data_IF_068633915311
#
_entry.id   IF_068633915311
#
_cell.length_a   1.000
_cell.length_b   1.000
_cell.length_c   1.000
_cell.angle_alpha   90.00
_cell.angle_beta   90.00
_cell.angle_gamma   90.00
#
_symmetry.space_group_name_H-M   'P 1'
#
loop_
_entity.id
_entity.type
_entity.pdbx_description
1 polymer ?
#
# COMPACT_ATOMS: atom_id res chain seq x y z
N UNK A 1 0.54 0.62 34.45
CA UNK A 1 -0.20 0.22 33.80
C UNK A 1 -0.08 0.62 32.86
N UNK A 2 -0.60 -0.11 31.51
CA UNK A 2 -0.20 0.34 30.01
C UNK A 2 -2.01 1.72 30.38
N UNK A 3 -1.42 2.80 29.69
CA UNK A 3 -2.66 3.86 29.60
C UNK A 3 -3.36 3.46 28.56
N UNK A 4 -4.87 3.12 28.38
CA UNK A 4 -5.91 2.49 27.63
C UNK A 4 -5.69 3.26 26.42
N UNK A 5 -5.15 3.17 25.06
CA UNK A 5 -5.18 4.08 23.63
C UNK A 5 -6.67 4.43 23.89
N UNK A 6 -6.26 5.57 23.44
CA UNK A 6 -7.59 6.28 22.81
C UNK A 6 -8.35 5.97 22.00
N UNK A 7 -8.01 5.09 21.22
CA UNK A 7 -8.33 4.19 20.31
C UNK A 7 -9.33 2.88 20.69
N UNK A 8 -8.85 2.74 21.84
CA UNK A 8 -10.10 1.73 22.93
C UNK A 8 -11.47 2.51 23.10
N UNK A 9 -11.49 3.52 22.75
CA UNK A 9 -12.47 4.35 22.78
C UNK A 9 -14.05 4.22 21.73
N UNK A 10 -12.85 4.46 20.31
CA UNK A 10 -13.20 4.52 19.26
C UNK A 10 -13.83 3.48 18.51
N UNK A 11 -13.37 2.15 18.86
CA UNK A 11 -13.63 0.90 18.59
C UNK A 11 -14.45 0.35 19.24
N UNK A 12 -15.51 0.28 19.84
CA UNK A 12 -17.03 0.14 20.61
C UNK A 12 -17.98 0.32 19.81
N UNK A 13 -19.13 -0.92 19.51
CA UNK A 13 -18.77 -2.33 19.89
C UNK A 13 -18.41 -2.68 18.08
N UNK A 14 -17.73 -3.97 17.73
CA UNK A 14 -17.42 -4.24 16.74
C UNK A 14 -18.52 -6.11 16.58
N UNK A 15 -19.27 -5.38 15.24
CA UNK A 15 -20.22 -6.81 15.35
C UNK A 15 -19.69 -7.54 14.37
N UNK A 16 -19.89 -9.00 15.14
CA UNK A 16 -19.14 -9.88 14.66
C UNK A 16 -19.59 -10.44 13.68
N UNK A 17 -20.70 -10.58 13.25
CA UNK A 17 -21.47 -10.89 12.05
C UNK A 17 -21.01 -10.02 10.64
N UNK A 18 -21.49 -8.96 10.88
CA UNK A 18 -20.96 -7.61 9.65
C UNK A 18 -19.71 -7.82 9.46
N UNK A 19 -18.64 -7.86 10.63
CA UNK A 19 -17.42 -7.71 10.47
C UNK A 19 -17.09 -8.87 9.75
N UNK A 20 -17.65 -9.96 9.93
CA UNK A 20 -17.19 -11.12 9.02
C UNK A 20 -18.13 -11.34 7.55
N UNK A 21 -18.93 -10.90 7.51
CA UNK A 21 -19.51 -10.36 5.77
C UNK A 21 -18.34 -9.43 5.28
N UNK A 22 -18.21 -8.59 6.12
CA UNK A 22 -17.50 -7.44 5.45
C UNK A 22 -15.69 -7.99 4.99
N UNK A 23 -15.32 -8.92 6.00
CA UNK A 23 -13.86 -9.86 5.51
C UNK A 23 -14.48 -11.06 4.34
N UNK A 24 -15.35 -11.60 4.41
CA UNK A 24 -15.90 -12.45 3.38
C UNK A 24 -15.93 -11.82 1.87
N UNK A 25 -16.79 -10.59 2.31
CA UNK A 25 -16.90 -10.02 0.74
C UNK A 25 -15.41 -9.39 -0.02
N UNK A 26 -14.25 -9.21 0.81
CA UNK A 26 -13.36 -8.95 0.38
C UNK A 26 -12.41 -10.45 -0.01
N UNK A 27 -12.77 -11.74 0.18
CA UNK A 27 -12.20 -13.00 -0.42
C UNK A 27 -12.99 -12.89 -1.81
N UNK A 28 -14.16 -12.65 -1.45
CA UNK A 28 -15.25 -12.51 -2.98
C UNK A 28 -14.18 -11.59 -3.87
N UNK A 29 -14.13 -10.08 -3.38
CA UNK A 29 -14.10 -9.03 -4.16
C UNK A 29 -12.28 -9.39 -5.25
N UNK A 30 -11.62 -10.51 -4.50
CA UNK A 30 -10.42 -11.40 -4.98
C UNK A 30 -10.45 -11.93 -6.11
N UNK A 31 -11.52 -12.77 -5.89
CA UNK A 31 -12.20 -14.08 -6.32
C UNK A 31 -12.46 -13.04 -8.51
N UNK A 32 -13.83 -12.27 -8.13
CA UNK A 32 -14.17 -11.29 -8.84
C UNK A 32 -13.13 -10.70 -10.18
N UNK A 33 -12.52 -10.06 -9.09
CA UNK A 33 -11.27 -8.73 -9.76
C UNK A 33 -9.95 -9.93 -10.60
N UNK A 34 -10.16 -11.34 -10.54
CA UNK A 34 -9.19 -12.20 -10.84
C UNK A 34 -10.14 -12.92 -12.35
N UNK A 35 -11.39 -12.36 -12.37
CA UNK A 35 -11.65 -12.54 -13.37
C UNK A 35 -11.30 -11.29 -14.83
N UNK A 36 -11.52 -10.42 -14.42
CA UNK A 36 -11.34 -9.05 -15.19
C UNK A 36 -9.89 -9.73 -15.34
N UNK A 37 -8.51 -9.50 -14.39
CA UNK A 37 -7.33 -9.81 -14.70
C UNK A 37 -6.95 -10.85 -15.83
N UNK A 38 -7.13 -12.16 -15.78
CA UNK A 38 -7.52 -12.80 -16.25
C UNK A 38 -7.44 -12.90 -17.85
N UNK A 39 -8.76 -12.26 -17.85
CA UNK A 39 -9.24 -11.99 -19.52
C UNK A 39 -8.14 -10.76 -20.14
N UNK A 40 -8.06 -9.48 -19.35
CA UNK A 40 -6.85 -8.28 -19.83
C UNK A 40 -5.71 -8.01 -18.50
N UNK A 41 -4.84 -8.79 -18.40
CA UNK A 41 -4.16 -7.78 -16.94
C UNK A 41 -3.22 -6.13 -18.02
N UNK A 42 -4.30 -5.44 -17.98
CA UNK A 42 -3.35 -3.96 -17.85
C UNK A 42 -3.41 -3.32 -16.73
N UNK A 43 -3.14 -1.88 -16.85
CA UNK A 43 -2.42 -1.46 -15.67
C UNK A 43 -3.92 -1.30 -14.44
N UNK A 44 -5.12 -1.16 -14.55
CA UNK A 44 -6.27 -1.11 -14.20
C UNK A 44 -6.36 -2.29 -13.22
N UNK A 45 -6.75 -3.54 -14.19
CA UNK A 45 -6.51 -4.71 -13.42
C UNK A 45 -5.55 -5.22 -12.60
N UNK A 46 -4.23 -4.96 -13.06
CA UNK A 46 -3.27 -5.26 -11.94
C UNK A 46 -3.55 -4.36 -10.58
N UNK A 47 -3.69 -3.23 -10.66
CA UNK A 47 -4.01 -2.61 -9.32
C UNK A 47 -5.58 -2.90 -8.99
N UNK A 48 -6.23 -3.48 -9.13
CA UNK A 48 -7.61 -3.73 -8.73
C UNK A 48 -7.48 -4.83 -7.76
N UNK A 49 -6.63 -5.77 -8.48
CA UNK A 49 -6.35 -6.86 -8.11
C UNK A 49 -4.81 -7.32 -6.87
N UNK A 50 -4.52 -6.24 -6.83
CA UNK A 50 -3.46 -5.55 -5.58
C UNK A 50 -4.22 -5.09 -4.94
N UNK A 51 -5.07 -3.86 -5.17
CA UNK A 51 -5.83 -3.53 -3.98
C UNK A 51 -7.26 -4.62 -3.07
N UNK A 52 -7.36 -5.27 -4.24
CA UNK A 52 -8.53 -5.89 -3.70
C UNK A 52 -7.59 -7.42 -2.23
N UNK A 53 -6.00 -7.89 -2.68
CA UNK A 53 -5.65 -8.46 -1.77
C UNK A 53 -4.92 -7.81 -0.51
N UNK A 54 -4.68 -6.42 -1.24
CA UNK A 54 -4.45 -5.72 0.32
C UNK A 54 -5.45 -5.70 1.54
N UNK A 55 -6.46 -5.52 1.00
CA UNK A 55 -7.62 -5.39 1.46
C UNK A 55 -8.01 -7.07 2.37
N UNK A 56 -8.26 -8.01 1.83
CA UNK A 56 -8.23 -9.33 2.23
C UNK A 56 -7.04 -9.50 2.98
N UNK A 57 -5.81 -9.45 3.18
CA UNK A 57 -4.85 -9.47 3.98
C UNK A 57 -4.94 -8.88 4.93
N UNK A 58 -5.56 -7.25 5.21
CA UNK A 58 -5.73 -6.89 6.39
C UNK A 58 -7.11 -7.58 7.10
N UNK A 59 -7.67 -7.94 6.53
CA UNK A 59 -8.90 -8.41 7.04
C UNK A 59 -8.75 -9.81 7.71
N UNK A 60 -8.00 -10.63 6.91
CA UNK A 60 -6.99 -11.93 7.54
C UNK A 60 -6.18 -11.86 8.97
N UNK A 61 -5.67 -10.65 8.91
CA UNK A 61 -4.72 -10.36 10.10
C UNK A 61 -5.25 -10.36 11.29
N UNK A 62 -6.61 -9.51 11.27
CA UNK A 62 -7.16 -9.55 12.41
C UNK A 62 -8.51 -10.02 12.38
N UNK A 63 -8.82 -11.09 11.75
CA UNK A 63 -9.87 -12.75 11.97
C UNK A 63 -8.70 -13.45 13.15
N UNK A 64 -9.90 -13.89 13.99
CA UNK A 64 -9.34 -14.91 15.17
C UNK A 64 -8.32 -16.31 14.42
N UNK A 65 -7.26 -16.99 15.63
CA UNK A 65 -6.89 -18.08 14.93
C UNK A 65 -7.57 -19.23 14.46
N UNK A 66 -8.83 -19.02 15.06
CA UNK A 66 -9.52 -20.03 15.11
C UNK A 66 -10.25 -20.31 12.78
N UNK A 67 -10.15 -18.84 12.86
CA UNK A 67 -11.14 -18.98 11.37
C UNK A 67 -9.21 -19.10 10.49
N UNK A 68 -8.80 -18.32 11.16
CA UNK A 68 -7.22 -18.19 10.07
C UNK A 68 -6.32 -19.21 9.78
N UNK A 69 -6.25 -20.36 10.63
CA UNK A 69 -6.05 -21.84 10.54
C UNK A 69 -6.97 -22.89 9.42
N UNK A 70 -8.11 -22.20 9.63
CA UNK A 70 -8.69 -22.70 8.10
C UNK A 70 -8.00 -23.43 7.18
N UNK A 71 -7.45 -24.66 6.55
CA UNK A 71 -6.87 -24.58 5.93
C UNK A 71 -7.43 -24.00 4.42
N UNK A 72 -8.17 -24.56 3.77
CA UNK A 72 -9.07 -23.35 2.96
C UNK A 72 -8.82 -22.21 2.66
N UNK A 73 -9.01 -21.29 3.86
CA UNK A 73 -8.56 -20.06 4.25
C UNK A 73 -7.22 -19.51 3.98
N UNK A 74 -6.42 -20.44 4.77
CA UNK A 74 -4.64 -20.47 4.60
C UNK A 74 -4.38 -20.37 3.34
N UNK A 75 -4.76 -21.41 2.57
CA UNK A 75 -4.05 -21.91 1.13
C UNK A 75 -4.80 -20.68 0.14
N UNK A 76 -5.49 -20.11 0.26
CA UNK A 76 -6.56 -19.00 -0.65
C UNK A 76 -5.35 -17.85 -0.50
N UNK A 77 -5.37 -17.16 0.85
CA UNK A 77 -4.65 -16.00 1.60
C UNK A 77 -2.87 -16.21 0.89
N UNK A 78 -2.26 -17.16 0.87
CA UNK A 78 -1.07 -17.55 0.77
C UNK A 78 -0.67 -17.36 -0.91
N UNK A 79 -1.88 -18.32 -2.04
CA UNK A 79 -1.56 -17.49 -3.20
C UNK A 79 -1.87 -16.48 -4.09
N UNK A 80 -3.18 -15.78 -3.04
CA UNK A 80 -3.34 -14.82 -3.49
C UNK A 80 -1.54 -13.51 -2.70
N UNK A 81 -1.28 -13.78 -1.81
CA UNK A 81 0.06 -13.47 -1.41
C UNK A 81 1.23 -13.48 -2.35
N UNK A 82 1.52 -14.48 -2.93
CA UNK A 82 2.69 -14.95 -3.95
C UNK A 82 1.84 -14.16 -5.46
N UNK A 83 0.73 -14.05 -5.86
CA UNK A 83 0.24 -12.75 -7.03
C UNK A 83 0.60 -11.48 -6.68
N UNK A 84 0.30 -10.94 -5.34
CA UNK A 84 0.57 -10.05 -5.11
C UNK A 84 1.70 -9.62 -5.39
N UNK A 85 2.81 -10.40 -4.53
CA UNK A 85 4.12 -10.28 -4.61
C UNK A 85 4.56 -9.60 -5.98
N UNK A 86 4.27 -10.99 -7.28
CA UNK A 86 4.82 -10.55 -8.66
C UNK A 86 4.05 -9.52 -9.47
N UNK A 87 2.63 -9.33 -8.87
CA UNK A 87 2.05 -7.52 -9.49
C UNK A 87 2.56 -6.79 -8.72
N UNK A 88 3.19 -6.64 -7.54
CA UNK A 88 3.83 -6.03 -6.97
C UNK A 88 4.81 -5.36 -7.95
N UNK A 89 5.72 -6.04 -8.46
CA UNK A 89 6.90 -5.76 -9.40
C UNK A 89 6.63 -5.43 -10.91
N UNK A 90 5.71 -5.98 -11.30
CA UNK A 90 5.19 -5.53 -12.33
C UNK A 90 4.53 -4.04 -12.51
N UNK A 91 4.26 -3.91 -11.54
CA UNK A 91 3.58 -2.38 -11.20
C UNK A 91 4.60 -1.34 -10.66
N UNK A 92 5.87 -1.78 -9.95
CA UNK A 92 6.73 -0.60 -10.02
C UNK A 92 7.64 -0.58 -11.54
N UNK A 93 7.51 -1.39 -12.21
CA UNK A 93 8.08 -1.33 -13.76
C UNK A 93 7.11 -0.51 -14.39
N UNK A 94 5.79 -0.30 -14.34
CA UNK A 94 4.98 0.50 -15.27
C UNK A 94 5.30 1.89 -14.48
N UNK A 95 5.47 2.17 -13.44
CA UNK A 95 5.85 3.49 -12.62
C UNK A 95 7.07 3.69 -13.42
N UNK A 96 7.83 3.08 -13.05
CA UNK A 96 9.09 3.05 -13.51
C UNK A 96 9.16 3.92 -15.23
N UNK A 97 8.48 2.97 -15.84
CA UNK A 97 8.45 3.33 -17.23
C UNK A 97 7.96 4.59 -17.45
N UNK A 98 7.02 5.11 -16.54
CA UNK A 98 5.71 5.69 -16.83
C UNK A 98 6.65 7.48 -16.60
N UNK A 99 7.34 7.57 -15.32
CA UNK A 99 8.13 8.85 -15.24
C UNK A 99 9.13 8.59 -15.76
N UNK A 100 10.06 7.63 -16.83
CA UNK A 100 10.82 7.96 -17.39
C UNK A 100 10.72 8.49 -18.99
N UNK A 101 9.15 7.89 -19.16
CA UNK A 101 8.42 8.63 -20.44
C UNK A 101 8.04 10.05 -20.23
N UNK A 102 7.85 10.45 -19.21
CA UNK A 102 7.46 12.09 -18.80
C UNK A 102 8.70 12.43 -19.07
N UNK A 103 9.41 12.03 -18.21
CA UNK A 103 10.78 12.90 -18.25
C UNK A 103 11.58 13.26 -19.90
N UNK A 104 11.47 11.80 -20.53
CA UNK A 104 11.54 12.28 -22.26
C UNK A 104 11.10 12.87 -22.51
N UNK A 105 9.54 13.32 -23.18
CA UNK A 105 8.46 13.88 -23.45
C UNK A 105 8.85 15.57 -22.62
N UNK A 106 9.42 15.88 -21.48
CA UNK A 106 9.22 16.94 -20.49
C UNK A 106 10.34 17.80 -21.10
N UNK A 107 10.16 19.42 -21.58
CA UNK A 107 11.05 20.41 -22.10
C UNK A 107 12.20 20.43 -20.69
N UNK A 108 11.55 19.74 -19.31
CA UNK A 108 12.54 19.56 -18.33
C UNK A 108 13.81 19.68 -18.38
N UNK A 109 15.01 19.32 -19.65
CA UNK A 109 15.93 18.78 -20.20
C UNK A 109 17.03 20.31 -20.42
N UNK A 110 17.95 20.61 -19.88
CA UNK A 110 18.30 21.37 -20.41
C UNK A 110 19.11 21.99 -21.47
N UNK A 111 18.59 23.06 -22.45
CA UNK A 111 18.54 23.21 -23.84
C UNK A 111 20.13 23.09 -23.95
N UNK A 112 21.15 23.56 -22.89
CA UNK A 112 22.39 23.89 -23.36
C UNK A 112 23.84 22.49 -23.77
N UNK A 113 22.52 21.33 -23.58
CA UNK A 113 23.45 19.99 -23.52
C UNK A 113 22.96 18.84 -24.85
N UNK A 114 22.72 19.55 -26.07
CA UNK A 114 22.51 18.44 -27.17
C UNK A 114 22.99 17.46 -27.02
N UNK A 115 24.52 17.26 -27.44
CA UNK A 115 25.20 15.99 -27.26
C UNK A 115 24.77 15.29 -26.52
N UNK A 116 24.78 15.24 -25.13
CA UNK A 116 24.14 14.83 -23.62
C UNK A 116 22.84 14.44 -23.75
N UNK A 117 22.16 15.31 -24.26
CA UNK A 117 21.21 14.73 -24.46
C UNK A 117 20.85 13.66 -25.62
N UNK A 118 21.28 13.60 -26.32
CA UNK A 118 21.30 12.35 -27.36
C UNK A 118 21.53 10.60 -26.65
N UNK A 119 22.84 11.02 -26.05
CA UNK A 119 23.39 9.96 -25.23
C UNK A 119 22.31 9.45 -23.65
N UNK A 120 21.80 10.37 -23.48
CA UNK A 120 20.84 10.28 -22.76
C UNK A 120 19.77 9.59 -22.63
N UNK A 121 18.81 9.74 -24.12
CA UNK A 121 17.69 9.26 -24.67
C UNK A 121 17.86 8.18 -25.14
N UNK A 122 19.73 8.05 -25.68
CA UNK A 122 19.61 6.37 -26.34
C UNK A 122 19.39 5.69 -24.62
N UNK A 123 20.10 6.11 -23.96
CA UNK A 123 20.51 5.39 -22.65
C UNK A 123 19.11 4.80 -21.79
N UNK A 124 17.97 6.08 -22.11
CA UNK A 124 16.52 5.96 -21.09
C UNK A 124 15.72 4.70 -22.28
N UNK A 125 15.90 4.87 -23.78
CA UNK A 125 15.44 3.81 -24.26
C UNK A 125 15.88 2.56 -24.09
N UNK A 126 17.29 2.56 -24.10
CA UNK A 126 17.78 1.12 -24.15
C UNK A 126 17.16 0.45 -22.52
N UNK A 127 17.18 1.61 -21.50
CA UNK A 127 16.73 1.21 -20.19
C UNK A 127 14.67 1.08 -20.33
N UNK A 128 14.16 1.19 -21.15
CA UNK A 128 13.18 1.14 -21.35
C UNK A 128 12.72 -0.28 -21.73
N UNK A 129 13.49 -0.55 -22.81
CA UNK A 129 13.12 -1.61 -23.21
C UNK A 129 13.40 -3.09 -22.53
N UNK A 130 14.86 -2.93 -21.80
CA UNK A 130 14.69 -3.66 -20.31
C UNK A 130 13.86 -3.86 -19.82
N UNK A 131 13.35 -2.78 -19.01
CA UNK A 131 12.12 -2.75 -18.05
C UNK A 131 11.19 -3.71 -19.29
N UNK A 132 11.01 -3.25 -20.13
CA UNK A 132 9.50 -3.94 -20.83
C UNK A 132 10.00 -5.17 -21.00
N UNK A 133 11.12 -5.92 -21.50
CA UNK A 133 11.41 -7.18 -21.22
C UNK A 133 11.10 -8.20 -19.94
N UNK A 134 11.58 -7.17 -18.83
CA UNK A 134 11.61 -7.68 -17.45
C UNK A 134 9.85 -8.16 -16.95
N UNK A 135 9.36 -7.03 -17.34
CA UNK A 135 8.22 -6.64 -16.74
C UNK A 135 7.09 -8.00 -17.72
N UNK A 136 7.31 -8.29 -18.85
CA UNK A 136 6.74 -9.23 -19.68
C UNK A 136 6.89 -10.91 -18.83
N UNK A 137 8.03 -10.57 -18.60
CA UNK A 137 8.57 -12.08 -17.71
C UNK A 137 7.38 -12.26 -16.72
N UNK A 138 7.76 -10.56 -15.73
CA UNK A 138 7.36 -11.13 -14.56
C UNK A 138 5.07 -11.31 -14.61
N UNK A 139 4.85 -10.60 -15.66
CA UNK A 139 3.70 -10.77 -16.23
C UNK A 139 2.69 -12.09 -16.55
N UNK A 140 3.95 -13.10 -17.16
CA UNK A 140 3.56 -14.25 -17.82
C UNK A 140 3.50 -14.76 -16.43
N UNK A 141 4.83 -15.49 -15.19
CA UNK A 141 4.91 -15.64 -14.21
C UNK A 141 3.30 -15.54 -13.52
N UNK A 142 2.92 -13.78 -13.25
CA UNK A 142 1.53 -13.50 -12.43
C UNK A 142 0.19 -13.83 -12.94
N UNK A 143 0.34 -13.84 -14.52
CA UNK A 143 -1.00 -14.92 -14.99
C UNK A 143 -0.81 -16.33 -14.75
N UNK A 144 0.13 -17.27 -14.56
CA UNK A 144 0.12 -18.61 -14.38
C UNK A 144 -0.77 -18.42 -12.77
N UNK A 145 0.27 -17.80 -11.94
CA UNK A 145 -0.50 -17.41 -10.30
C UNK A 145 -1.92 -17.42 -10.54
N UNK A 146 -2.37 -16.31 -11.24
CA UNK A 146 -3.52 -16.43 -10.80
C UNK A 146 -4.78 -17.60 -11.43
N UNK A 147 -3.82 -17.85 -12.61
CA UNK A 147 -4.79 -19.18 -12.91
C UNK A 147 -5.02 -20.63 -11.57
N UNK A 148 -3.82 -20.60 -11.21
CA UNK A 148 -3.32 -21.00 -10.02
C UNK A 148 -4.80 -20.85 -8.95
N UNK A 149 -4.56 -19.86 -8.63
CA UNK A 149 -5.53 -19.25 -7.67
C UNK A 149 -7.00 -19.11 -8.22
N UNK A 150 -7.08 -18.84 -9.13
CA UNK A 150 -8.57 -19.35 -9.44
C UNK A 150 -9.10 -20.64 -9.72
N UNK A 151 -8.53 -21.52 -9.80
CA UNK A 151 -8.61 -23.01 -9.55
C UNK A 151 -9.01 -23.71 -7.49
N UNK A 152 -8.38 -22.32 -6.89
CA UNK A 152 -9.05 -22.95 -5.27
C UNK A 152 -10.32 -22.34 -5.13
N UNK A 153 -11.12 -23.37 -4.48
CA UNK A 153 -12.47 -23.15 -3.91
C UNK A 153 -12.13 -21.95 -2.85
N UNK A 154 -13.44 -21.07 -3.30
CA UNK A 154 -13.20 -19.69 -3.07
C UNK A 154 -13.63 -19.93 -1.17
N UNK A 155 -13.18 -19.68 -0.09
CA UNK A 155 -13.50 -19.80 1.21
C UNK A 155 -15.06 -18.72 1.38
N UNK A 156 -15.68 -19.46 2.25
CA UNK A 156 -16.79 -18.62 3.00
C UNK A 156 -16.54 -18.41 4.68
N UNK A 157 -16.81 -17.88 5.57
CA UNK A 157 -16.37 -17.48 6.37
C UNK A 157 -17.67 -17.37 7.45
N UNK A 158 -19.07 -17.57 6.97
CA UNK A 158 -19.92 -17.77 7.69
C UNK A 158 -21.05 -18.46 7.58
N UNK A 159 -20.44 -19.87 7.41
CA UNK A 159 -20.79 -21.18 7.58
C UNK A 159 -21.78 -21.41 9.08
N UNK A 160 -23.24 -21.51 8.95
CA UNK A 160 -23.89 -21.21 10.09
C UNK A 160 -23.26 -21.94 11.48
N UNK A 161 -22.12 -22.57 11.09
CA UNK A 161 -21.75 -23.29 12.73
C UNK A 161 -20.34 -22.32 13.08
N UNK A 162 -20.37 -21.57 12.69
CA UNK A 162 -18.83 -20.75 13.44
C UNK A 162 -19.58 -19.19 14.58
N UNK A 163 -19.64 -20.63 15.66
CA UNK A 163 -19.65 -19.26 16.20
C UNK A 163 -18.86 -18.51 17.12
N UNK A 164 -18.29 -17.40 16.64
CA UNK A 164 -17.30 -16.87 17.04
C UNK A 164 -17.30 -16.01 18.38
N UNK A 165 -16.62 -16.21 18.81
CA UNK A 165 -16.99 -15.11 20.26
C UNK A 165 -16.31 -13.59 19.84
N UNK A 166 -17.28 -12.79 20.09
CA UNK A 166 -17.17 -11.39 19.75
C UNK A 166 -15.62 -10.79 20.23
N UNK A 167 -15.93 -11.54 22.11
CA UNK A 167 -14.81 -10.92 22.49
C UNK A 167 -13.57 -11.35 22.20
N UNK A 168 -13.27 -12.33 21.60
CA UNK A 168 -12.00 -13.05 20.79
C UNK A 168 -11.52 -12.07 19.57
N UNK A 169 -12.93 -11.75 18.51
CA UNK A 169 -12.61 -11.00 17.25
C UNK A 169 -12.17 -9.60 17.90
N UNK A 170 -12.67 -9.02 18.67
CA UNK A 170 -12.26 -7.45 19.46
C UNK A 170 -10.98 -7.48 19.73
N UNK A 171 -10.79 -8.17 20.67
CA UNK A 171 -9.60 -8.73 21.55
C UNK A 171 -8.53 -8.63 19.92
N UNK A 172 -8.45 -9.36 19.44
CA UNK A 172 -7.27 -9.71 18.36
C UNK A 172 -7.57 -8.54 17.13
N UNK A 173 -8.87 -7.64 16.86
CA UNK A 173 -8.93 -6.53 16.21
C UNK A 173 -8.07 -5.60 17.00
N UNK A 174 -8.47 -5.28 18.31
CA UNK A 174 -7.94 -3.83 18.84
C UNK A 174 -5.83 -4.55 19.22
N UNK A 175 -5.54 -5.38 19.12
CA UNK A 175 -4.12 -6.14 18.75
C UNK A 175 -3.41 -5.56 17.93
N UNK A 176 -4.73 -5.21 16.16
CA UNK A 176 -3.38 -5.37 15.11
C UNK A 176 -3.30 -3.95 14.98
N UNK A 177 -5.03 -3.54 15.21
CA UNK A 177 -4.91 -1.87 14.90
C UNK A 177 -3.98 -1.39 16.19
N UNK A 178 -4.36 -1.63 16.85
CA UNK A 178 -3.00 -0.99 18.35
C UNK A 178 -1.62 -0.92 17.89
N UNK A 179 -1.09 -1.95 17.51
CA UNK A 179 0.17 -2.48 16.49
C UNK A 179 0.79 -1.59 15.55
N UNK A 180 -0.65 -1.24 14.63
CA UNK A 180 0.20 -0.82 13.19
C UNK A 180 -0.04 1.13 14.23
N UNK A 181 -0.82 1.32 14.90
CA UNK A 181 -0.93 2.52 15.66
C UNK A 181 0.31 2.62 16.30
N UNK A 182 1.06 1.99 16.89
CA UNK A 182 1.78 2.68 18.14
C UNK A 182 3.40 2.33 16.75
N UNK A 183 3.32 1.51 16.08
CA UNK A 183 4.70 1.72 14.82
C UNK A 183 4.76 2.66 13.80
N UNK A 184 3.43 3.26 13.51
CA UNK A 184 3.35 4.99 13.18
C UNK A 184 3.61 5.94 13.99
N UNK A 185 3.44 5.96 14.57
CA UNK A 185 3.42 6.81 15.95
C UNK A 185 5.43 6.76 16.35
N UNK A 186 5.96 5.73 16.53
CA UNK A 186 7.24 5.63 16.39
C UNK A 186 8.15 5.75 15.42
N UNK A 187 7.40 5.71 14.17
CA UNK A 187 8.80 6.30 12.83
C UNK A 187 7.50 7.92 12.20
N UNK A 188 6.97 8.60 12.78
CA UNK A 188 6.07 9.60 12.44
C UNK A 188 7.44 10.67 12.77
N UNK A 189 8.10 10.50 13.73
CA UNK A 189 9.06 12.21 14.07
C UNK A 189 10.10 11.70 13.60
N UNK A 190 10.87 10.42 13.64
CA UNK A 190 11.82 10.00 13.05
C UNK A 190 11.83 10.09 10.86
N UNK A 191 10.52 9.94 10.61
CA UNK A 191 10.15 10.24 8.88
C UNK A 191 10.31 12.09 8.93
N UNK A 192 9.78 12.76 9.90
CA UNK A 192 9.54 14.03 9.80
C UNK A 192 11.27 14.69 10.26
N UNK A 193 12.07 14.16 10.67
CA UNK A 193 13.45 14.47 10.46
C UNK A 193 14.20 14.25 9.72
N UNK A 194 13.93 13.50 8.86
CA UNK A 194 14.89 13.66 7.64
C UNK A 194 14.71 12.60 6.29
N UNK A 195 14.45 13.33 5.10
CA UNK A 195 13.88 12.72 3.93
C UNK A 195 14.86 11.30 3.42
N UNK A 196 15.86 10.92 4.26
CA UNK A 196 16.88 9.85 4.08
C UNK A 196 16.45 8.66 5.07
N UNK A 197 15.05 8.89 5.95
CA UNK A 197 15.08 7.40 6.36
C UNK A 197 13.91 6.80 5.47
N UNK A 198 14.29 5.91 4.63
CA UNK A 198 13.57 5.45 3.57
C UNK A 198 13.01 3.91 4.15
N UNK A 199 13.87 3.63 5.14
CA UNK A 199 12.73 2.27 5.46
C UNK A 199 11.41 2.58 6.78
N UNK A 200 12.04 3.42 7.29
CA UNK A 200 11.10 4.16 8.07
C UNK A 200 9.65 4.51 7.87
N UNK A 201 10.18 5.56 6.28
CA UNK A 201 9.08 6.00 5.22
C UNK A 201 8.37 4.71 4.96
N UNK A 202 8.85 3.68 4.71
CA UNK A 202 8.24 2.43 3.63
C UNK A 202 7.27 1.82 4.59
N UNK A 203 7.58 1.51 6.25
CA UNK A 203 7.20 1.11 6.89
C UNK A 203 5.99 1.83 7.17
N UNK A 204 5.89 3.06 7.60
CA UNK A 204 4.97 4.28 7.58
C UNK A 204 3.76 3.77 6.88
N UNK A 205 4.11 4.11 5.79
CA UNK A 205 3.53 3.58 4.24
C UNK A 205 2.81 2.36 4.41
N UNK A 206 3.03 2.02 4.64
CA UNK A 206 2.82 0.18 4.57
C UNK A 206 1.68 0.31 6.02
N UNK A 207 2.08 0.67 7.14
CA UNK A 207 1.08 0.60 8.34
C UNK A 207 0.06 1.61 8.41
N UNK A 208 0.10 2.57 7.38
CA UNK A 208 -0.82 2.94 7.30
C UNK A 208 -1.87 3.13 6.57
N UNK A 209 -1.42 2.14 5.12
CA UNK A 209 -2.30 1.38 4.79
C UNK A 209 -3.06 0.56 5.41
N UNK A 210 -2.37 -0.33 5.64
CA UNK A 210 -3.02 -1.62 6.82
C UNK A 210 -4.51 -1.37 7.79
N UNK A 211 -3.88 0.11 8.25
CA UNK A 211 -4.82 0.31 9.34
C UNK A 211 -5.84 1.14 8.75
N UNK A 212 -6.02 1.66 7.59
CA UNK A 212 -6.86 1.95 7.09
C UNK A 212 -8.55 1.13 5.82
N UNK A 213 -7.17 -0.24 5.83
CA UNK A 213 -8.40 -0.95 5.29
C UNK A 213 -8.70 -1.85 6.55
N UNK A 214 -7.94 -1.86 7.76
CA UNK A 214 -9.36 -2.32 8.97
C UNK A 214 -10.18 -1.46 9.25
N UNK A 215 -9.37 -0.27 9.20
CA UNK A 215 -10.78 0.46 9.85
C UNK A 215 -12.44 1.08 8.89
N UNK A 216 -12.02 0.40 7.42
CA UNK A 216 -13.13 0.25 6.34
C UNK A 216 -13.72 -1.11 7.00
N UNK A 217 -13.16 -1.58 7.89
CA UNK A 217 -14.21 -2.70 7.79
C UNK A 217 -14.98 -3.25 9.38
N UNK A 218 -14.82 -1.56 9.89
CA UNK A 218 -15.86 -1.17 10.75
C UNK A 218 -17.33 -0.80 10.23
N UNK A 219 -18.35 -1.23 10.79
CA UNK A 219 -20.05 -0.81 10.51
C UNK A 219 -20.07 0.62 10.72
N UNK A 220 -19.58 1.61 9.61
CA UNK A 220 -19.74 2.91 9.93
C UNK A 220 -21.06 3.68 9.48
N UNK A 221 -22.24 2.69 8.80
CA UNK A 221 -22.88 2.96 8.82
C UNK A 221 -24.14 3.25 8.77
N UNK A 222 -24.32 2.51 10.20
CA UNK A 222 -24.94 2.13 11.53
C UNK A 222 -25.11 2.68 12.35
N UNK A 223 -26.12 3.42 13.00
CA UNK A 223 -26.28 3.61 14.41
C UNK A 223 -25.19 2.98 15.39
N UNK A 224 -24.63 2.96 15.65
CA UNK A 224 -23.64 1.94 16.75
C UNK A 224 -23.52 2.71 18.56
N UNK A 225 -23.77 2.57 19.18
CA UNK A 225 -23.60 3.49 20.56
C UNK A 225 -22.58 3.40 20.80
N UNK A 226 -21.80 4.61 20.67
CA UNK A 226 -20.13 4.68 21.31
C UNK A 226 -19.24 4.82 20.09
N UNK A 227 -19.31 4.71 18.86
CA UNK A 227 -18.54 4.47 17.77
C UNK A 227 -19.37 6.06 17.35
N UNK A 228 -18.15 6.93 17.21
CA UNK A 228 -17.94 8.11 16.33
C UNK A 228 -17.62 7.99 15.23
N UNK A 229 -18.81 7.61 14.25
CA UNK A 229 -18.31 7.86 12.70
C UNK A 229 -17.81 8.89 12.62
N UNK A 230 -17.80 10.02 12.35
CA UNK A 230 -17.35 11.10 12.00
C UNK A 230 -15.61 10.85 11.99
N UNK A 231 -15.26 10.95 13.34
CA UNK A 231 -13.67 10.73 13.49
C UNK A 231 -13.42 9.39 12.85
N UNK A 232 -14.10 8.00 12.82
CA UNK A 232 -13.23 6.85 12.08
C UNK A 232 -13.75 7.51 10.92
N UNK A 233 -14.17 7.66 9.92
CA UNK A 233 -14.18 8.70 8.71
C UNK A 233 -13.08 9.41 8.10
N UNK A 234 -13.05 10.91 9.30
CA UNK A 234 -12.03 11.79 9.01
C UNK A 234 -10.33 10.89 9.07
N UNK A 235 -10.58 9.76 10.39
CA UNK A 235 -8.89 9.33 10.24
C UNK A 235 -8.97 8.49 8.81
N UNK A 236 -9.71 7.62 8.40
CA UNK A 236 -9.74 7.04 7.21
C UNK A 236 -9.08 7.77 5.93
N UNK A 237 -9.78 8.88 5.70
CA UNK A 237 -9.34 10.06 4.77
C UNK A 237 -8.00 10.64 5.11
N UNK A 238 -7.88 11.07 6.35
CA UNK A 238 -6.41 11.45 6.36
C UNK A 238 -5.38 9.76 6.43
N UNK A 239 -5.30 9.20 6.81
CA UNK A 239 -4.76 8.35 6.32
C UNK A 239 -4.64 7.26 4.85
N UNK A 240 -5.25 8.20 4.26
CA UNK A 240 -5.75 7.64 2.44
C UNK A 240 -4.64 8.53 1.73
N UNK A 241 -5.22 10.03 2.53
CA UNK A 241 -3.85 11.09 2.16
C UNK A 241 -2.19 11.21 2.94
N UNK A 242 -2.55 10.77 3.98
CA UNK A 242 -0.99 10.15 3.88
C UNK A 242 -0.55 9.12 3.57
N UNK A 243 -1.20 8.24 3.15
CA UNK A 243 -0.40 7.19 1.96
C UNK A 243 0.07 7.66 0.48
N UNK A 244 -0.78 8.09 0.35
CA UNK A 244 -0.81 8.75 -1.28
C UNK A 244 0.41 9.61 -1.32
N UNK A 245 0.49 10.24 -0.73
CA UNK A 245 1.62 11.12 -0.51
C UNK A 245 3.32 10.24 -0.23
N UNK A 246 2.94 9.50 0.73
CA UNK A 246 4.20 8.28 1.07
C UNK A 246 4.18 7.27 -0.44
N UNK A 247 3.30 7.28 -0.92
CA UNK A 247 3.15 6.23 -2.37
C UNK A 247 4.08 7.05 -3.28
N UNK A 248 3.79 8.19 -3.53
CA UNK A 248 4.32 9.14 -4.46
C UNK A 248 5.93 8.67 -4.25
N UNK A 249 5.73 9.59 -2.90
CA UNK A 249 8.04 9.56 -2.48
C UNK A 249 8.73 8.13 -2.45
N UNK A 250 7.42 7.02 -1.86
CA UNK A 250 8.18 5.29 -2.63
C UNK A 250 8.48 5.29 -4.21
N UNK A 251 7.45 5.91 -4.81
CA UNK A 251 7.80 5.73 -6.13
C UNK A 251 9.08 6.06 -7.11
N UNK A 252 9.24 7.61 -6.74
CA UNK A 252 10.11 8.18 -7.06
C UNK A 252 11.74 7.32 -6.02
N UNK A 253 11.45 6.83 -4.89
CA UNK A 253 12.34 5.81 -4.43
C UNK A 253 12.90 4.61 -5.41
N UNK A 254 11.79 4.07 -5.53
CA UNK A 254 11.54 2.67 -6.28
C UNK A 254 12.39 3.36 -7.50
N UNK A 255 12.09 4.16 -8.54
CA UNK A 255 13.23 4.54 -9.72
C UNK A 255 14.42 4.96 -9.51
N UNK A 256 14.49 5.39 -8.56
CA UNK A 256 16.17 6.10 -7.89
C UNK A 256 16.79 4.34 -8.33
N UNK A 257 16.47 3.86 -7.40
CA UNK A 257 16.99 2.96 -6.96
C UNK A 257 17.11 1.67 -8.26
N UNK A 258 16.03 1.50 -9.00
CA UNK A 258 16.60 0.72 -10.35
C UNK A 258 17.42 1.63 -11.27
N UNK A 259 17.33 2.65 -11.67
CA UNK A 259 18.18 3.49 -12.58
C UNK A 259 19.46 3.11 -11.92
N UNK A 260 19.84 3.06 -10.73
CA UNK A 260 21.37 3.03 -9.98
C UNK A 260 21.72 1.58 -10.36
N UNK A 261 20.89 0.65 -10.08
CA UNK A 261 21.22 -0.65 -10.34
C UNK A 261 21.50 -1.34 -11.77
N UNK A 262 20.89 -0.54 -12.89
CA UNK A 262 20.93 -0.66 -13.90
C UNK A 262 22.66 -0.24 -14.50
N UNK A 263 22.53 0.84 -13.56
CA UNK A 263 23.80 1.55 -14.45
C UNK A 263 24.93 0.68 -13.53
N UNK A 264 24.71 0.26 -12.77
CA UNK A 264 25.86 -0.33 -11.82
C UNK A 264 26.32 -1.65 -12.29
N UNK A 265 25.37 -2.34 -13.13
CA UNK A 265 24.98 -4.08 -14.01
C UNK A 265 25.75 -3.41 -15.77
N UNK A 266 25.37 -1.94 -16.11
CA UNK A 266 26.00 -1.36 -17.33
C UNK A 266 26.66 -0.71 -17.18
N UNK A 267 27.82 -0.44 -17.14
CA UNK A 267 29.07 1.16 -16.92
C UNK A 267 28.69 1.77 -18.16
N UNK A 268 28.32 0.90 -18.86
CA UNK A 268 27.87 2.52 -20.42
C UNK A 268 27.12 3.53 -20.39
N UNK A 269 26.20 3.31 -19.83
CA UNK A 269 24.97 4.02 -19.25
C UNK A 269 25.52 5.32 -18.46
N UNK A 270 26.31 5.25 -17.74
CA UNK A 270 26.87 6.41 -16.70
C UNK A 270 25.92 7.49 -16.84
N UNK A 271 25.60 8.00 -17.88
CA UNK A 271 24.93 9.29 -18.58
C UNK A 271 23.34 9.04 -17.87
N UNK A 272 22.99 8.12 -17.41
CA UNK A 272 21.30 7.98 -16.71
C UNK A 272 21.78 8.39 -15.11
N UNK A 273 22.90 9.06 -14.81
CA UNK A 273 23.05 9.21 -12.93
C UNK A 273 22.63 10.90 -13.60
N UNK A 274 22.51 11.14 -14.78
CA UNK A 274 22.08 13.08 -14.17
C UNK A 274 20.47 12.67 -14.28
N UNK A 275 19.66 11.35 -15.04
CA UNK A 275 18.61 11.24 -14.57
C UNK A 275 17.89 10.98 -13.27
N UNK A 276 18.93 10.20 -12.37
CA UNK A 276 18.67 10.45 -10.72
C UNK A 276 18.88 11.69 -10.28
N UNK A 277 19.84 12.77 -10.48
CA UNK A 277 19.61 13.96 -9.79
C UNK A 277 18.69 14.63 -10.17
N UNK A 278 17.79 14.35 -11.22
CA UNK A 278 16.44 15.26 -11.16
C UNK A 278 15.06 14.37 -10.53
N UNK A 279 14.94 12.87 -10.78
CA UNK A 279 14.26 12.66 -10.11
C UNK A 279 14.36 12.39 -8.42
N UNK A 280 15.61 12.28 -8.09
CA UNK A 280 16.31 13.26 -6.56
C UNK A 280 15.47 14.70 -6.42
N UNK A 281 15.31 15.48 -7.11
CA UNK A 281 15.08 16.78 -6.78
C UNK A 281 13.35 16.63 -6.67
N UNK A 282 12.70 15.85 -7.58
CA UNK A 282 11.35 16.01 -7.76
C UNK A 282 10.79 15.03 -6.74
N UNK A 283 11.95 14.16 -6.17
CA UNK A 283 11.18 13.37 -4.49
C UNK A 283 11.57 14.36 -3.60
N UNK A 284 12.88 15.26 -3.75
CA UNK A 284 12.74 16.28 -2.80
C UNK A 284 11.50 16.74 -2.17
N UNK A 285 11.05 17.46 -3.85
CA UNK A 285 9.88 18.66 -3.89
C UNK A 285 8.82 17.85 -3.30
N UNK A 286 8.46 16.26 -3.73
CA UNK A 286 7.24 15.89 -2.84
C UNK A 286 7.37 15.78 -1.33
N UNK A 287 8.50 15.24 -0.86
CA UNK A 287 8.69 15.04 0.64
C UNK A 287 8.78 16.29 1.22
N UNK A 288 9.29 17.52 0.67
CA UNK A 288 8.90 18.82 1.30
C UNK A 288 7.33 19.03 1.33
N UNK A 289 6.52 19.00 0.55
CA UNK A 289 4.97 19.17 0.64
C UNK A 289 3.96 18.06 1.37
N UNK A 290 5.22 16.56 1.54
CA UNK A 290 4.74 15.84 2.98
C UNK A 290 4.87 16.36 4.08
N UNK A 291 5.92 16.78 4.55
CA UNK A 291 6.66 17.65 5.90
C UNK A 291 5.62 18.89 5.69
N UNK A 292 5.56 19.73 4.81
CA UNK A 292 4.18 20.61 5.18
C UNK A 292 2.54 20.52 5.62
N UNK A 293 2.19 19.10 4.81
CA UNK A 293 0.96 18.21 5.47
C UNK A 293 1.35 18.16 6.23
N UNK A 294 2.21 17.23 7.10
CA UNK A 294 1.69 17.38 8.15
C UNK A 294 1.91 18.18 9.50
N UNK A 295 3.15 18.92 9.26
CA UNK A 295 3.08 20.52 9.89
C UNK A 295 2.03 21.58 10.10
N UNK A 296 1.02 21.80 8.87
CA UNK A 296 -0.24 22.84 8.91
C UNK A 296 -1.10 21.93 9.13
N UNK A 297 -1.72 20.87 8.34
CA UNK A 297 -3.22 20.51 7.95
C UNK A 297 -3.11 19.30 9.30
N UNK A 298 -2.38 18.39 10.08
CA UNK A 298 -2.33 17.77 10.49
C UNK A 298 -1.83 18.11 12.20
N UNK A 299 -1.35 19.34 12.35
CA UNK A 299 -1.32 20.02 13.87
C UNK A 299 -2.03 21.30 14.08
N UNK A 300 -3.10 21.54 13.35
CA UNK A 300 -3.97 22.40 12.71
C UNK A 300 -5.56 21.79 13.62
N UNK A 301 -5.90 20.69 13.38
CA UNK A 301 -7.18 19.98 14.00
C UNK A 301 -6.65 19.41 15.06
N UNK A 302 -7.36 20.48 16.26
CA UNK A 302 -7.60 19.91 17.81
C UNK A 302 -8.01 18.68 17.51
N UNK A 303 -8.78 18.03 17.06
CA UNK A 303 -9.72 17.21 17.23
C UNK A 303 -9.53 15.99 15.77
N UNK A 304 -7.98 16.27 15.19
CA UNK A 304 -7.51 15.44 14.27
C UNK A 304 -7.42 13.87 15.27
N UNK A 305 -7.80 12.77 14.96
CA UNK A 305 -8.30 11.63 15.24
C UNK A 305 -6.55 10.91 14.89
N UNK A 306 -5.49 11.28 14.05
CA UNK A 306 -4.28 10.80 13.58
C UNK A 306 -3.58 11.41 14.20
N UNK A 307 -3.67 12.76 14.40
CA UNK A 307 -2.74 13.44 15.37
C UNK A 307 -2.84 13.23 16.91
N UNK A 308 -3.97 12.49 17.28
CA UNK A 308 -4.35 12.42 18.97
C UNK A 308 -3.88 10.60 18.86
N UNK A 309 -3.95 10.18 17.69
CA UNK A 309 -2.95 8.58 17.98
C UNK A 309 -1.86 8.89 17.55
N UNK A 310 -1.17 10.02 16.80
CA UNK A 310 0.69 10.43 16.93
C UNK A 310 0.98 11.09 18.59
N UNK A 311 -0.31 11.79 18.91
CA UNK A 311 0.33 12.57 20.41
C UNK A 311 -0.29 11.81 21.82
N UNK A 312 -0.60 10.44 21.53
CA UNK A 312 -0.51 9.48 22.51
C UNK A 312 0.34 9.55 23.90
N UNK A 313 0.81 10.47 24.33
CA UNK A 313 1.69 10.37 25.80
C UNK A 313 0.98 10.05 26.72
#
# INVERSE_FOLDING_TARGET
MPKSSSLDNILYPIDSKEYLNKSERNIQRVNNKLDDYLKAPNEEHIHDIRTSIRRLRASYQSLPKSIRNKKKIKKFVAKSKELFSINSKVRDYDIIFEMLSEYMSSEKAPKHEQQQLSQSSRAISNLLKSLETVRNRELTESKTLAVELRKLSVPKLGDNNINISEKKLKKRFNNVVGKLANTIEKNYPVVLSSSKRLIELHEMRKDCKKLRYLLELLPIDRDIKNLDKDKVSQLIDELEKVQDMLGTIHDYDTTIAYIKKYVENHSKYRSLNNIVKYVYEDRRKKFEQFIEYCRVDLSNSKDNLFVNIMNIN
#
